data_IF_179336122788
#
_entry.id   IF_179336122788
#
_cell.length_a   1.000
_cell.length_b   1.000
_cell.length_c   1.000
_cell.angle_alpha   90.00
_cell.angle_beta   90.00
_cell.angle_gamma   90.00
#
_symmetry.space_group_name_H-M   'P 1'
#
loop_
_entity.id
_entity.type
_entity.pdbx_description
1 polymer ?
#
# COMPACT_ATOMS: atom_id res chain seq x y z
N UNK A 1 1.43 -2.50 12.13
CA UNK A 1 2.57 -1.95 10.83
C UNK A 1 2.27 0.20 10.47
N UNK A 2 3.56 0.29 10.25
CA UNK A 2 3.56 1.94 10.35
C UNK A 2 2.45 3.06 9.51
N UNK A 3 2.45 1.85 7.94
CA UNK A 3 1.53 2.46 7.00
C UNK A 3 0.12 2.46 7.83
N UNK A 4 -0.44 1.74 8.33
CA UNK A 4 -1.93 1.28 8.68
C UNK A 4 -2.20 2.71 9.76
N UNK A 5 -1.43 2.39 10.57
CA UNK A 5 -1.43 3.43 11.94
C UNK A 5 -1.25 4.95 10.87
N UNK A 6 -0.73 4.96 10.10
CA UNK A 6 -0.73 6.83 9.58
C UNK A 6 -1.88 6.73 9.18
N UNK A 7 -2.54 5.79 7.92
CA UNK A 7 -3.70 5.87 7.68
C UNK A 7 -4.89 6.02 8.58
N UNK A 8 -4.82 4.98 9.37
CA UNK A 8 -5.81 5.65 10.69
C UNK A 8 -5.62 7.08 10.78
N UNK A 9 -4.48 7.20 11.63
CA UNK A 9 -4.06 9.03 11.80
C UNK A 9 -5.06 9.91 10.73
N UNK A 10 -4.80 9.73 9.36
CA UNK A 10 -5.44 10.45 8.17
C UNK A 10 -6.48 10.66 8.17
N UNK A 11 -7.30 9.33 8.48
CA UNK A 11 -8.85 8.99 8.52
C UNK A 11 -9.43 9.70 10.49
N UNK A 12 -8.60 9.77 11.14
CA UNK A 12 -9.63 10.47 12.17
C UNK A 12 -9.27 12.03 12.31
N UNK A 13 -7.77 12.54 12.13
CA UNK A 13 -7.50 13.37 12.32
C UNK A 13 -7.83 14.51 10.61
N UNK A 14 -8.12 14.05 9.52
CA UNK A 14 -8.42 14.70 8.55
C UNK A 14 -9.67 15.58 8.58
N UNK A 15 -9.54 16.98 7.98
CA UNK A 15 -10.44 17.72 7.60
C UNK A 15 -10.95 18.00 6.15
N UNK A 16 -10.35 17.47 5.67
CA UNK A 16 -10.90 17.29 4.15
C UNK A 16 -11.41 15.63 3.23
N UNK A 17 -12.37 16.24 2.80
CA UNK A 17 -13.22 14.99 2.18
C UNK A 17 -12.61 14.02 1.85
N UNK A 18 -12.56 14.67 0.80
CA UNK A 18 -11.33 13.93 -0.29
C UNK A 18 -10.14 12.90 0.29
N UNK A 19 -9.49 14.08 1.27
CA UNK A 19 -8.63 13.34 1.54
C UNK A 19 -8.39 12.36 2.52
N UNK A 20 -9.31 12.35 3.84
CA UNK A 20 -10.21 11.26 4.01
C UNK A 20 -10.62 9.87 3.46
N UNK A 21 -11.62 10.11 2.72
CA UNK A 21 -12.39 9.01 1.92
C UNK A 21 -10.81 8.70 1.01
N UNK A 22 -10.01 9.00 0.62
CA UNK A 22 -8.98 8.18 -0.19
C UNK A 22 -8.12 7.44 0.67
N UNK A 23 -8.06 7.67 2.05
CA UNK A 23 -7.06 7.28 3.09
C UNK A 23 -8.20 6.06 4.01
N UNK A 24 -9.53 6.49 3.31
CA UNK A 24 -10.27 4.92 3.83
C UNK A 24 -10.06 3.67 3.08
N UNK A 25 -9.90 4.49 1.54
CA UNK A 25 -10.06 3.64 0.49
C UNK A 25 -8.31 2.55 0.17
N UNK A 26 -7.43 3.39 0.76
CA UNK A 26 -6.41 3.20 0.67
C UNK A 26 -5.69 1.89 1.67
N UNK A 27 -6.19 2.27 2.79
CA UNK A 27 -6.55 1.51 4.17
C UNK A 27 -7.13 -0.06 4.03
N UNK A 28 -8.20 0.07 3.00
CA UNK A 28 -8.95 -1.05 2.95
C UNK A 28 -7.64 -1.93 2.25
N UNK A 29 -7.20 -1.57 1.29
CA UNK A 29 -6.19 -1.81 -0.15
C UNK A 29 -5.24 -2.43 0.82
N UNK A 30 -4.85 -1.73 1.26
CA UNK A 30 -3.59 -2.48 2.32
C UNK A 30 -3.85 -3.39 3.44
N UNK A 31 -5.12 -3.30 3.55
CA UNK A 31 -6.24 -4.28 4.64
C UNK A 31 -5.94 -5.70 3.64
N UNK A 32 -6.45 -5.76 2.64
CA UNK A 32 -6.74 -6.60 1.73
C UNK A 32 -5.18 -7.55 1.10
N UNK A 33 -4.32 -6.64 0.88
CA UNK A 33 -2.51 -6.59 0.92
C UNK A 33 -2.49 -7.83 1.61
N UNK A 34 -2.44 -7.43 3.17
CA UNK A 34 -2.25 -7.92 3.93
C UNK A 34 -2.55 -9.86 4.60
N UNK A 35 -4.15 -9.45 4.32
CA UNK A 35 -4.54 -10.28 4.35
C UNK A 35 -4.32 -11.45 2.95
N UNK A 36 -3.76 -11.05 2.03
CA UNK A 36 -2.99 -11.99 0.61
C UNK A 36 -1.69 -12.56 0.83
N UNK A 37 -0.88 -11.26 1.76
CA UNK A 37 0.36 -11.87 2.26
C UNK A 37 0.17 -13.03 3.53
N UNK A 38 -0.83 -13.21 3.69
CA UNK A 38 -0.96 -14.78 4.71
C UNK A 38 -1.54 -15.99 4.09
N UNK A 39 -2.64 -15.01 2.90
CA UNK A 39 -3.22 -16.62 2.08
C UNK A 39 -2.36 -17.25 0.79
N UNK A 40 -1.53 -16.08 0.28
CA UNK A 40 -0.36 -16.51 -0.51
C UNK A 40 0.39 -17.25 -0.75
N UNK A 41 0.75 -18.31 -1.27
CA UNK A 41 1.49 -19.57 -1.11
C UNK A 41 3.51 -18.78 -1.28
N UNK A 42 3.70 -17.55 -2.04
CA UNK A 42 4.50 -16.64 -2.13
C UNK A 42 4.48 -15.36 -2.59
N UNK A 43 5.68 -14.71 -2.40
CA UNK A 43 5.49 -13.42 -2.96
C UNK A 43 5.10 -13.14 -4.75
N UNK A 44 5.62 -13.75 -5.35
CA UNK A 44 4.86 -13.88 -6.65
C UNK A 44 3.48 -13.91 -6.90
N UNK A 45 2.71 -14.96 -6.01
CA UNK A 45 1.46 -15.29 -6.52
C UNK A 45 0.75 -14.30 -5.37
N UNK A 46 1.08 -13.11 -4.59
CA UNK A 46 0.56 -12.11 -3.57
C UNK A 46 0.41 -11.24 -4.86
N UNK A 47 1.80 -10.82 -5.18
CA UNK A 47 1.90 -9.77 -6.47
C UNK A 47 0.93 -9.73 -7.50
N UNK A 48 1.02 -11.13 -8.04
CA UNK A 48 -0.40 -11.43 -9.30
C UNK A 48 -1.53 -10.40 -9.10
N UNK A 49 -2.07 -11.11 -7.55
CA UNK A 49 -3.43 -10.71 -7.16
C UNK A 49 -3.47 -9.61 -6.39
N UNK A 50 -2.14 -8.91 -6.22
CA UNK A 50 -2.67 -7.51 -5.58
C UNK A 50 -2.53 -6.09 -6.47
N UNK A 51 -1.99 -6.92 -7.60
CA UNK A 51 -2.20 -6.12 -8.85
C UNK A 51 -3.41 -5.43 -9.02
N UNK A 52 -4.84 -5.95 -9.16
CA UNK A 52 -5.91 -6.04 -9.47
C UNK A 52 -7.16 -5.74 -8.26
N UNK A 53 -6.29 -5.41 -6.85
CA UNK A 53 -7.00 -4.53 -6.09
C UNK A 53 -7.56 -2.97 -6.29
N UNK A 54 -7.12 -2.55 -7.55
CA UNK A 54 -8.18 -1.22 -7.65
C UNK A 54 -7.52 0.17 -7.15
N UNK A 55 -6.19 -0.10 -7.75
CA UNK A 55 -5.54 1.13 -7.48
C UNK A 55 -5.36 2.56 -8.59
N UNK A 56 -6.37 1.80 -9.60
CA UNK A 56 -6.41 3.03 -10.70
C UNK A 56 -7.85 2.92 -11.21
N UNK A 57 -8.82 4.05 -11.31
CA UNK A 57 -10.14 3.80 -12.35
C UNK A 57 -9.89 3.05 -13.17
N UNK A 58 -10.81 1.84 -13.27
CA UNK A 58 -10.92 0.80 -14.15
C UNK A 58 -9.69 -0.22 -13.92
N UNK A 59 -8.34 -0.22 -13.37
CA UNK A 59 -7.31 -0.69 -13.51
C UNK A 59 -6.34 -0.17 -14.64
N UNK A 60 -6.75 0.16 -15.69
CA UNK A 60 -6.04 0.57 -17.27
C UNK A 60 -4.76 0.98 -16.86
N UNK A 61 -4.23 1.40 -15.78
CA UNK A 61 -2.82 2.69 -15.78
C UNK A 61 -2.06 1.59 -14.97
N UNK A 62 -2.46 0.60 -14.24
CA UNK A 62 -2.04 0.18 -12.94
C UNK A 62 -0.54 -0.77 -13.28
N UNK A 63 -0.48 -0.96 -14.32
CA UNK A 63 0.98 -1.02 -15.27
C UNK A 63 2.01 0.19 -14.73
N UNK A 64 1.62 1.36 -14.60
CA UNK A 64 2.49 2.21 -15.28
C UNK A 64 2.66 2.29 -13.17
N UNK A 65 1.91 1.78 -12.88
CA UNK A 65 2.27 2.16 -10.74
C UNK A 65 2.74 1.12 -10.63
N UNK A 66 3.07 -0.26 -11.13
CA UNK A 66 3.25 -1.66 -11.05
C UNK A 66 4.78 -1.37 -10.63
N UNK A 67 5.80 -1.34 -10.71
CA UNK A 67 7.02 -1.23 -9.78
C UNK A 67 6.97 -0.82 -8.63
N UNK A 68 6.19 0.31 -8.39
CA UNK A 68 6.04 0.66 -6.65
C UNK A 68 5.24 0.20 -6.09
N UNK A 69 4.47 -0.58 -6.82
CA UNK A 69 3.61 -1.80 -6.16
C UNK A 69 3.94 -2.76 -5.50
N UNK A 70 4.51 -3.05 -6.47
CA UNK A 70 5.70 -4.20 -6.28
C UNK A 70 6.18 -4.46 -4.89
N UNK A 71 7.18 -3.22 -4.62
CA UNK A 71 7.46 -2.85 -3.42
C UNK A 71 6.88 -2.37 -2.05
N UNK A 72 5.86 -2.38 -2.45
CA UNK A 72 4.86 -2.10 -1.43
C UNK A 72 4.53 -3.42 -1.18
N UNK A 73 4.26 -4.59 -2.01
CA UNK A 73 3.97 -5.52 -1.83
C UNK A 73 4.59 -6.74 -1.03
N UNK A 74 6.38 -6.30 -1.41
CA UNK A 74 7.46 -7.23 -1.13
C UNK A 74 7.23 -6.67 0.55
N UNK A 75 7.61 -5.39 0.68
CA UNK A 75 7.48 -4.73 2.15
C UNK A 75 6.55 -5.52 2.84
N UNK A 76 5.15 -5.10 2.16
CA UNK A 76 4.04 -5.97 3.44
C UNK A 76 4.61 -7.17 3.26
N UNK A 77 4.60 -8.14 2.81
CA UNK A 77 5.02 -9.66 2.59
C UNK A 77 6.08 -9.97 3.42
N UNK A 78 7.27 -9.56 3.45
CA UNK A 78 8.20 -9.68 4.43
C UNK A 78 7.75 -8.93 5.92
N UNK A 79 6.87 -7.99 6.08
CA UNK A 79 6.77 -7.61 7.46
C UNK A 79 5.87 -8.89 8.22
N UNK A 80 4.78 -9.32 7.47
CA UNK A 80 3.92 -10.50 7.81
C UNK A 80 4.02 -11.63 8.31
N UNK A 81 5.07 -11.98 7.15
CA UNK A 81 5.55 -13.83 6.95
C UNK A 81 6.86 -13.72 7.87
N UNK A 82 7.97 -12.69 7.83
CA UNK A 82 9.36 -13.19 8.19
C UNK A 82 9.50 -12.84 9.81
N UNK A 83 8.36 -12.13 10.66
CA UNK A 83 7.79 -11.99 11.86
C UNK A 83 9.60 -11.02 12.51
N UNK A 84 9.97 -10.21 12.12
CA UNK A 84 10.69 -9.46 12.12
C UNK A 84 11.18 -9.15 13.67
N UNK A 85 12.58 -9.32 14.11
CA UNK A 85 12.52 -9.04 15.64
C UNK A 85 11.87 -7.43 15.93
N UNK A 86 12.73 -6.74 16.54
CA UNK A 86 12.22 -5.00 17.31
C UNK A 86 12.66 -4.22 16.54
N UNK A 87 13.90 -4.71 16.25
CA UNK A 87 14.92 -3.28 15.29
C UNK A 87 14.81 -3.41 14.14
N UNK A 88 14.72 -4.83 14.05
CA UNK A 88 14.03 -4.99 12.28
C UNK A 88 12.77 -4.54 12.07
N UNK A 89 12.39 -4.40 12.90
CA UNK A 89 10.76 -4.12 12.88
C UNK A 89 10.82 -2.56 12.32
N UNK A 90 11.74 -2.15 13.49
CA UNK A 90 11.76 -0.49 12.82
C UNK A 90 12.42 0.01 12.04
N UNK A 91 13.17 -0.58 10.81
CA UNK A 91 13.55 -0.35 9.82
C UNK A 91 13.00 -0.44 8.79
N UNK A 92 12.18 -1.44 8.49
CA UNK A 92 10.59 -1.92 7.98
C UNK A 92 9.61 -1.09 7.84
N UNK A 93 9.56 -0.62 9.29
CA UNK A 93 8.56 0.16 9.21
C UNK A 93 8.89 2.24 8.72
N UNK A 94 10.15 2.07 8.84
CA UNK A 94 10.83 3.26 8.03
C UNK A 94 10.18 3.17 6.34
N UNK A 95 10.75 2.08 6.04
CA UNK A 95 11.21 1.83 4.77
C UNK A 95 9.25 1.66 3.84
N UNK A 96 8.77 1.14 4.50
CA UNK A 96 7.68 0.91 4.45
C UNK A 96 6.97 1.95 4.05
N UNK A 97 7.13 3.27 4.60
CA UNK A 97 6.36 4.62 4.59
C UNK A 97 7.13 5.32 4.10
N UNK A 98 8.67 5.24 3.27
CA UNK A 98 9.41 5.40 2.21
C UNK A 98 8.80 5.58 1.18
N UNK A 99 8.33 3.53 0.70
CA UNK A 99 7.98 2.90 -0.46
C UNK A 99 6.55 4.22 -1.25
N UNK A 100 5.92 4.02 0.53
CA UNK A 100 4.55 4.74 0.19
C UNK A 100 4.43 5.86 -0.58
N UNK A 101 5.43 6.71 0.53
CA UNK A 101 5.34 7.91 -0.14
C UNK A 101 5.71 8.21 -1.27
N UNK A 102 6.59 7.49 -1.78
CA UNK A 102 6.88 7.53 -3.31
C UNK A 102 5.57 7.40 -4.76
N UNK A 103 5.39 6.14 -4.11
CA UNK A 103 3.75 5.46 -4.52
C UNK A 103 2.91 6.19 -4.59
N UNK A 104 2.25 7.09 -3.70
CA UNK A 104 1.14 8.28 -3.55
C UNK A 104 1.45 9.11 -4.44
N UNK A 105 2.54 9.47 -4.11
CA UNK A 105 2.84 10.87 -5.07
C UNK A 105 3.26 10.40 -6.55
N UNK A 106 3.82 9.45 -7.14
CA UNK A 106 3.35 9.38 -8.36
C UNK A 106 1.81 9.05 -8.02
N UNK A 107 0.68 7.72 -7.68
CA UNK A 107 -0.34 8.33 -8.17
C UNK A 107 -1.35 9.53 -8.39
N UNK A 108 -0.98 10.36 -7.25
CA UNK A 108 -1.77 11.20 -7.47
C UNK A 108 -1.48 11.70 -8.41
N UNK A 109 0.50 12.26 -9.21
CA UNK A 109 0.44 12.63 -10.44
C UNK A 109 -0.71 11.98 -11.65
N UNK A 110 -0.39 10.54 -11.61
CA UNK A 110 -0.83 9.65 -13.00
C UNK A 110 -2.31 9.71 -12.16
N UNK A 111 -2.91 10.17 -11.23
CA UNK A 111 -4.63 10.27 -11.14
C UNK A 111 -4.77 11.92 -11.83
N UNK A 112 -3.94 12.86 -11.54
CA UNK A 112 -4.39 14.38 -11.63
C UNK A 112 -4.51 14.66 -13.12
N UNK A 113 -3.51 13.67 -13.73
CA UNK A 113 -3.71 13.94 -15.70
C UNK A 113 -5.37 13.34 -16.09
N UNK A 114 -6.00 12.56 -14.99
CA UNK A 114 -7.06 12.00 -15.30
C UNK A 114 -8.40 12.93 -14.98
N UNK A 115 -8.04 13.86 -14.21
CA UNK A 115 -9.78 14.64 -13.92
C UNK A 115 -9.45 15.39 -15.28
#
# INVERSE_FOLDING_TARGET
>A
MKLVDHLETVISAGSGYVAVQLAKEDLKRVQTLRELAHSSDNLAAMQKSGLYIGWTKGDFRTHELKDPLNAIMEIIYTVENDKPGPEDRAELDAKIMDIWAAFHTLRLKTLVHCL
#
